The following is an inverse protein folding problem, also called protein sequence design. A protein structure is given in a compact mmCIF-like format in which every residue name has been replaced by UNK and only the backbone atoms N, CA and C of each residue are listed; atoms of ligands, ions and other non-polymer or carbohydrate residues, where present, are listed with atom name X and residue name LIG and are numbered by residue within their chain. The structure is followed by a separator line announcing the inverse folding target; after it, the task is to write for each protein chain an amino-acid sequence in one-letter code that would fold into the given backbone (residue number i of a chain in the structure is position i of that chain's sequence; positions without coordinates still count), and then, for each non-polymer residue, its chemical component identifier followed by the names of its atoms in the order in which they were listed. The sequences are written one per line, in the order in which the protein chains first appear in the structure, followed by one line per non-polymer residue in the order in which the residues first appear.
data_IF_692192377092
#
_entry.id   IF_692192377092
#
_cell.length_a   1.000
_cell.length_b   1.000
_cell.length_c   1.000
_cell.angle_alpha   90.00
_cell.angle_beta   90.00
_cell.angle_gamma   90.00
#
_symmetry.space_group_name_H-M   'P 1'
#
loop_
_entity.id
_entity.type
_entity.pdbx_description
1 polymer ?
#
# COMPACT_ATOMS: atom_id res chain seq x y z
N UNK A 1 18.61 18.76 40.23
CA UNK A 1 18.47 20.22 40.63
C UNK A 1 19.54 20.75 40.28
N UNK A 2 20.86 20.49 40.85
CA UNK A 2 22.52 21.21 40.82
C UNK A 2 22.91 21.41 39.53
N UNK A 3 22.67 19.76 38.60
CA UNK A 3 23.51 19.75 36.95
C UNK A 3 22.56 20.63 36.63
N UNK A 4 21.19 20.92 36.90
CA UNK A 4 20.67 21.88 35.33
C UNK A 4 21.14 23.27 35.11
N UNK A 5 21.07 23.59 36.67
CA UNK A 5 21.96 24.79 37.16
C UNK A 5 23.07 25.34 36.71
N UNK A 6 24.09 24.27 36.86
CA UNK A 6 25.92 24.19 36.31
C UNK A 6 25.49 24.31 34.85
N UNK A 7 24.82 23.48 34.00
CA UNK A 7 24.61 23.50 32.62
C UNK A 7 24.08 24.66 32.36
N UNK A 8 22.89 25.16 32.25
CA UNK A 8 22.19 27.06 31.90
C UNK A 8 23.67 27.81 32.41
N UNK A 9 24.41 27.52 33.26
CA UNK A 9 24.97 28.70 34.10
C UNK A 9 26.42 28.63 33.30
N UNK A 10 26.78 27.81 32.36
CA UNK A 10 28.11 27.58 31.55
C UNK A 10 27.64 28.07 30.36
N UNK A 11 26.27 27.77 29.97
CA UNK A 11 25.94 28.52 28.38
C UNK A 11 25.73 29.48 28.40
N UNK A 12 25.17 30.05 29.35
CA UNK A 12 24.88 31.79 29.52
C UNK A 12 26.64 32.37 29.51
N UNK A 13 27.15 31.63 30.26
CA UNK A 13 29.20 32.68 30.42
C UNK A 13 29.75 32.70 28.71
N UNK A 14 29.31 31.48 27.93
CA UNK A 14 29.48 31.58 26.71
C UNK A 14 29.16 32.35 25.67
N UNK A 15 27.48 32.21 26.06
CA UNK A 15 27.45 33.76 25.13
C UNK A 15 27.86 34.89 25.69
N UNK A 16 27.31 35.46 26.74
CA UNK A 16 28.39 36.38 27.15
C UNK A 16 29.82 36.72 26.80
N UNK A 17 30.31 35.81 26.68
CA UNK A 17 32.03 35.83 25.83
C UNK A 17 32.00 36.03 24.46
N UNK A 18 30.56 36.15 23.65
CA UNK A 18 30.18 36.42 22.40
C UNK A 18 30.39 34.93 21.84
N UNK A 19 29.96 33.97 22.33
CA UNK A 19 30.77 32.28 21.70
C UNK A 19 28.97 31.62 22.04
N UNK A 20 28.24 31.94 20.79
CA UNK A 20 26.83 31.18 21.10
C UNK A 20 26.75 29.77 20.58
N UNK A 21 26.54 28.91 21.60
CA UNK A 21 26.37 27.54 21.55
C UNK A 21 25.17 26.71 20.88
N UNK A 22 25.49 26.11 20.32
CA UNK A 22 24.21 24.72 19.79
C UNK A 22 24.63 23.68 20.44
N UNK A 23 23.01 23.85 21.25
CA UNK A 23 22.92 22.35 21.49
C UNK A 23 22.12 21.32 20.69
N UNK A 24 22.71 20.48 20.72
CA UNK A 24 22.09 19.32 20.01
C UNK A 24 21.38 18.00 21.08
N UNK A 25 20.60 18.05 20.90
CA UNK A 25 19.59 17.11 22.04
C UNK A 25 18.74 15.90 20.65
N UNK A 26 19.91 14.67 21.46
CA UNK A 26 19.37 13.60 20.29
C UNK A 26 18.39 12.49 20.81
N UNK A 27 17.53 11.99 20.21
CA UNK A 27 17.08 11.31 20.51
C UNK A 27 15.81 11.22 21.58
N UNK A 28 15.40 12.28 21.58
CA UNK A 28 14.26 12.23 22.73
C UNK A 28 13.18 11.77 22.77
N UNK A 29 12.34 11.14 23.76
CA UNK A 29 10.98 10.21 23.55
C UNK A 29 10.07 11.02 23.98
N UNK A 30 10.62 11.55 25.44
CA UNK A 30 9.46 12.71 25.70
C UNK A 30 9.96 14.40 25.87
N UNK A 31 9.04 15.62 26.00
CA UNK A 31 9.36 16.57 25.97
C UNK A 31 10.00 17.17 27.22
N UNK A 32 9.55 16.14 28.78
CA UNK A 32 10.17 16.47 29.81
C UNK A 32 11.59 16.18 29.94
N UNK A 33 12.14 15.26 28.62
CA UNK A 33 13.54 14.93 28.61
C UNK A 33 14.17 16.20 27.97
N UNK A 34 13.50 16.91 26.75
CA UNK A 34 14.03 17.94 26.22
C UNK A 34 13.90 19.19 26.94
N UNK A 35 12.99 19.70 27.61
CA UNK A 35 12.44 20.98 28.33
C UNK A 35 13.88 21.31 29.09
N UNK A 36 14.36 20.52 30.05
CA UNK A 36 15.44 21.31 31.11
C UNK A 36 16.21 21.62 30.23
N UNK A 37 16.68 21.15 29.20
CA UNK A 37 18.37 20.67 28.09
C UNK A 37 17.90 22.40 27.32
N UNK A 38 16.89 22.88 27.33
CA UNK A 38 16.49 23.73 26.62
C UNK A 38 17.68 25.33 26.91
N UNK A 39 18.61 25.74 26.16
CA UNK A 39 18.90 27.05 26.17
C UNK A 39 17.94 28.42 26.41
N UNK A 40 18.42 29.01 27.53
CA UNK A 40 17.63 30.28 28.05
C UNK A 40 17.69 31.31 27.37
N UNK A 41 19.06 31.51 26.85
CA UNK A 41 19.53 32.61 26.46
C UNK A 41 19.42 33.11 25.06
N UNK A 42 18.97 33.83 24.46
CA UNK A 42 18.50 34.37 23.32
C UNK A 42 20.07 34.22 21.49
N UNK A 43 20.88 34.33 22.29
CA UNK A 43 22.06 33.86 21.39
C UNK A 43 22.13 32.39 20.98
N UNK A 44 21.86 31.22 22.38
CA UNK A 44 21.76 30.14 22.06
C UNK A 44 20.90 29.10 21.17
N UNK A 45 21.30 28.41 20.38
CA UNK A 45 20.40 27.73 19.46
C UNK A 45 20.66 25.89 20.04
N UNK A 46 18.86 25.04 20.18
CA UNK A 46 18.59 23.68 20.18
C UNK A 46 18.40 23.09 18.66
N UNK A 47 18.98 22.10 18.66
CA UNK A 47 18.38 21.17 17.98
C UNK A 47 17.85 19.95 18.33
N UNK A 48 16.47 19.27 18.17
CA UNK A 48 16.24 18.10 18.81
C UNK A 48 16.09 17.26 17.48
N UNK A 49 16.26 15.79 18.53
CA UNK A 49 15.75 14.71 17.23
C UNK A 49 14.74 13.86 17.96
N UNK A 50 13.75 13.53 17.11
CA UNK A 50 12.93 12.58 18.03
C UNK A 50 12.31 12.34 16.99
N UNK A 51 12.15 10.87 17.87
CA UNK A 51 10.94 9.36 16.67
C UNK A 51 9.34 10.11 17.31
N UNK A 52 9.25 11.34 18.04
CA UNK A 52 8.07 11.52 18.37
C UNK A 52 7.44 12.69 18.27
N UNK A 53 5.97 13.07 17.90
CA UNK A 53 6.13 14.43 17.83
C UNK A 53 5.55 15.02 19.37
N UNK A 54 6.90 15.65 19.38
CA UNK A 54 6.99 16.58 21.14
C UNK A 54 5.96 18.09 21.08
N UNK A 55 4.97 17.39 21.11
CA UNK A 55 3.87 18.99 20.90
C UNK A 55 4.31 19.43 22.43
N UNK A 56 4.08 20.99 21.81
CA UNK A 56 4.13 22.18 22.98
C UNK A 56 5.87 22.38 23.63
N UNK A 57 6.70 21.99 22.42
CA UNK A 57 8.17 22.49 22.88
C UNK A 57 8.33 23.56 22.37
N UNK A 58 7.50 24.23 21.36
CA UNK A 58 7.99 25.48 21.05
C UNK A 58 8.48 25.69 20.58
N UNK A 59 9.22 24.95 19.61
CA UNK A 59 10.49 24.60 18.44
C UNK A 59 9.25 24.42 17.29
N UNK A 60 10.47 25.36 16.31
CA UNK A 60 10.15 25.04 15.08
C UNK A 60 10.22 23.60 14.74
N UNK A 61 9.03 22.38 14.06
CA UNK A 61 8.95 21.39 13.52
C UNK A 61 9.52 21.33 12.12
N UNK A 62 11.06 20.25 11.72
CA UNK A 62 11.33 19.75 10.60
C UNK A 62 10.99 18.69 10.37
N UNK A 63 9.61 18.05 9.73
CA UNK A 63 9.36 16.66 9.84
C UNK A 63 10.47 16.25 8.39
N UNK A 64 10.92 15.11 8.71
CA UNK A 64 11.79 14.17 8.01
C UNK A 64 11.22 13.34 7.55
N UNK A 65 10.89 12.66 5.63
CA UNK A 65 10.56 12.15 5.11
C UNK A 65 11.36 10.99 4.39
N UNK A 66 10.60 10.27 3.97
CA UNK A 66 11.26 9.21 3.25
C UNK A 66 12.35 10.09 2.42
N UNK A 67 13.50 9.19 1.34
CA UNK A 67 14.20 9.86 0.89
C UNK A 67 12.96 9.01 -0.57
N UNK A 68 12.84 10.27 -1.95
CA UNK A 68 12.49 9.90 -3.05
C UNK A 68 13.77 9.10 -3.42
N UNK A 69 13.20 8.63 -4.51
CA UNK A 69 13.66 8.01 -5.44
C UNK A 69 15.21 8.20 -6.03
N UNK A 70 15.20 9.40 -6.67
CA UNK A 70 16.53 9.97 -6.63
C UNK A 70 17.27 10.03 -5.60
N UNK A 71 17.13 10.66 -4.84
CA UNK A 71 17.89 10.58 -3.49
C UNK A 71 18.45 9.52 -2.98
N UNK A 72 17.46 8.52 -2.89
CA UNK A 72 17.80 7.48 -2.43
C UNK A 72 19.09 6.56 -3.10
N UNK A 73 18.81 6.60 -4.31
CA UNK A 73 20.10 6.14 -5.55
C UNK A 73 21.36 7.06 -5.04
N UNK A 74 20.92 8.68 -4.84
CA UNK A 74 22.26 8.99 -4.53
C UNK A 74 23.18 8.59 -2.88
N UNK A 75 22.02 8.36 -2.33
CA UNK A 75 22.72 8.24 -1.06
C UNK A 75 23.15 6.70 -1.04
N UNK A 76 22.68 5.87 -1.47
CA UNK A 76 23.03 4.75 -2.13
C UNK A 76 24.77 4.74 -2.37
N UNK A 77 24.91 5.08 -3.58
CA UNK A 77 25.79 5.30 -4.42
C UNK A 77 27.10 6.28 -3.62
N UNK A 78 26.60 7.53 -2.75
CA UNK A 78 27.53 7.67 -1.99
C UNK A 78 28.25 6.68 -0.80
N UNK A 79 26.88 6.03 -0.03
CA UNK A 79 27.52 4.50 1.04
C UNK A 79 28.43 3.77 -0.06
N UNK A 80 28.42 3.63 -0.97
CA UNK A 80 28.69 2.81 -1.50
C UNK A 80 30.47 3.13 -1.86
N UNK A 81 30.44 4.90 -2.44
CA UNK A 81 31.92 5.20 -2.43
C UNK A 81 32.37 5.60 -1.51
N UNK A 82 32.29 5.78 -0.36
CA UNK A 82 32.73 5.70 1.10
C UNK A 82 33.21 4.39 1.40
N UNK A 83 32.85 3.32 1.21
CA UNK A 83 33.27 2.48 1.77
C UNK A 83 34.61 1.54 0.75
N UNK A 84 33.89 1.78 -0.83
CA UNK A 84 35.29 1.96 -1.60
C UNK A 84 34.88 2.75 -2.76
N UNK A 85 35.77 3.37 -2.42
CA UNK A 85 36.64 4.85 -3.17
C UNK A 85 36.73 4.01 -4.94
N UNK A 86 35.83 4.50 -5.65
CA UNK A 86 35.83 4.30 -6.96
C UNK A 86 34.74 3.52 -7.60
N UNK A 87 33.99 3.03 -6.50
CA UNK A 87 33.55 1.93 -7.14
C UNK A 87 32.24 2.91 -7.74
N UNK A 88 31.56 2.42 -8.94
CA UNK A 88 30.37 2.85 -9.74
C UNK A 88 29.66 2.30 -10.35
N UNK A 89 29.09 1.54 -9.88
CA UNK A 89 28.42 -0.07 -10.44
C UNK A 89 26.60 0.79 -9.70
N UNK A 90 26.23 1.36 -8.76
CA UNK A 90 25.46 1.96 -8.89
C UNK A 90 25.44 3.55 -10.00
N UNK A 91 25.98 4.25 -10.32
CA UNK A 91 26.16 5.18 -11.33
C UNK A 91 25.50 4.53 -12.71
N UNK A 92 26.41 3.20 -12.96
CA UNK A 92 26.51 2.87 -13.83
C UNK A 92 25.08 1.73 -14.14
N UNK A 93 24.24 1.93 -13.64
CA UNK A 93 22.90 0.55 -13.67
C UNK A 93 22.37 1.47 -12.65
N UNK A 94 21.62 2.55 -13.24
CA UNK A 94 20.64 3.68 -12.62
C UNK A 94 19.27 2.63 -12.47
N UNK A 95 18.78 1.86 -13.54
CA UNK A 95 17.69 0.58 -13.38
C UNK A 95 17.65 0.23 -11.82
N UNK A 96 18.91 -0.48 -12.13
CA UNK A 96 19.03 -1.51 -10.43
C UNK A 96 19.13 -0.43 -9.69
N UNK A 97 19.70 0.65 -9.36
CA UNK A 97 19.81 1.61 -8.48
C UNK A 97 18.44 1.96 -7.78
N UNK A 98 17.38 2.13 -8.91
CA UNK A 98 16.36 2.71 -8.46
C UNK A 98 15.09 1.53 -7.75
N UNK A 99 15.41 -0.02 -8.11
CA UNK A 99 14.79 -0.70 -8.05
C UNK A 99 14.94 -1.28 -6.54
N UNK A 100 16.53 -0.81 -6.00
CA UNK A 100 16.69 -1.27 -5.02
C UNK A 100 16.77 -0.36 -4.11
N UNK A 101 16.83 0.90 -4.63
CA UNK A 101 16.17 2.03 -3.55
C UNK A 101 15.08 1.72 -2.94
N UNK A 102 14.03 1.50 -4.44
CA UNK A 102 12.45 1.06 -3.93
C UNK A 102 12.15 -0.34 -3.49
N UNK A 103 13.48 -1.33 -3.14
CA UNK A 103 13.25 -2.34 -2.92
C UNK A 103 13.77 -1.58 -0.81
N UNK A 104 14.47 -1.24 -0.63
CA UNK A 104 14.79 0.29 0.76
C UNK A 104 13.59 0.49 0.99
N UNK A 105 12.74 1.34 0.85
CA UNK A 105 11.70 2.10 0.75
C UNK A 105 12.23 3.15 1.22
N UNK A 106 13.73 3.96 0.58
CA UNK A 106 13.99 4.95 0.55
C UNK A 106 14.62 5.40 2.18
N UNK A 107 14.53 4.32 2.73
CA UNK A 107 14.81 4.50 4.44
C UNK A 107 16.58 4.52 4.75
N UNK A 108 17.05 5.58 4.95
CA UNK A 108 18.50 5.63 4.80
C UNK A 108 19.16 4.79 5.06
N UNK A 109 18.56 3.93 6.36
CA UNK A 109 19.40 2.77 7.02
C UNK A 109 19.37 1.22 6.13
N UNK A 110 18.24 1.09 5.66
CA UNK A 110 18.32 0.30 4.54
C UNK A 110 18.98 0.79 3.48
N UNK A 111 19.28 1.55 3.00
CA UNK A 111 20.25 2.36 2.04
C UNK A 111 21.96 1.97 2.21
N UNK A 112 21.85 2.22 3.42
CA UNK A 112 23.39 1.64 3.86
C UNK A 112 23.36 0.48 4.15
N UNK A 113 22.54 -0.36 4.54
CA UNK A 113 23.14 -1.79 4.82
C UNK A 113 22.99 -2.54 3.40
N UNK A 114 22.25 -1.89 2.31
CA UNK A 114 22.42 -2.66 1.44
C UNK A 114 23.72 -2.29 0.19
N UNK A 115 24.40 -1.02 1.13
CA UNK A 115 24.96 -0.41 0.51
C UNK A 115 26.54 -0.88 0.75
N UNK A 116 26.47 -1.61 2.21
CA UNK A 116 27.38 -2.13 2.95
C UNK A 116 27.68 -3.56 2.44
N UNK A 117 26.25 -4.21 2.17
CA UNK A 117 26.44 -5.31 1.63
C UNK A 117 27.06 -5.34 0.25
N UNK A 118 26.97 -4.85 -0.67
CA UNK A 118 27.95 -4.67 -2.23
C UNK A 118 29.01 -4.21 -1.86
N UNK A 119 29.46 -3.46 -0.59
CA UNK A 119 31.06 -3.22 -0.37
C UNK A 119 31.32 -4.27 0.27
N UNK A 120 31.27 -4.98 0.55
CA UNK A 120 31.79 -5.86 1.58
C UNK A 120 31.44 -7.51 0.45
N UNK A 121 31.13 -7.46 -0.65
CA UNK A 121 31.27 -8.34 -1.89
C UNK A 121 31.54 -7.74 -3.52
N UNK A 122 32.63 -7.15 -4.06
CA UNK A 122 33.27 -6.73 -5.17
C UNK A 122 32.44 -7.79 -6.38
N UNK A 123 32.17 -8.83 -6.43
CA UNK A 123 31.68 -9.74 -7.00
C UNK A 123 30.04 -9.50 -7.45
N UNK A 124 29.35 -8.88 -6.36
CA UNK A 124 27.84 -9.11 -6.15
C UNK A 124 27.43 -7.74 -6.91
N UNK A 125 26.98 -7.53 -8.21
CA UNK A 125 26.08 -7.02 -8.70
C UNK A 125 24.61 -6.36 -8.31
N UNK A 126 24.26 -4.98 -8.27
CA UNK A 126 23.12 -4.44 -8.17
C UNK A 126 22.27 -4.96 -8.37
N UNK A 127 22.16 -5.76 -9.73
CA UNK A 127 21.17 -6.82 -10.02
C UNK A 127 20.69 -7.85 -9.64
N UNK A 128 21.70 -8.87 -8.60
CA UNK A 128 22.04 -9.57 -8.24
C UNK A 128 21.21 -9.39 -6.68
N UNK A 129 21.56 -9.12 -6.08
CA UNK A 129 21.22 -7.55 -4.67
C UNK A 129 19.63 -7.80 -4.62
N UNK A 130 19.22 -6.91 -5.77
CA UNK A 130 17.86 -7.08 -6.27
C UNK A 130 17.08 -7.98 -6.72
N UNK A 131 17.82 -9.17 -7.02
CA UNK A 131 16.81 -10.77 -7.14
C UNK A 131 17.20 -11.09 -6.07
N UNK A 132 18.02 -10.99 -4.68
CA UNK A 132 17.86 -11.21 -3.48
C UNK A 132 16.69 -10.88 -2.92
N UNK A 133 16.93 -9.31 -3.02
CA UNK A 133 15.60 -8.64 -2.08
C UNK A 133 14.01 -8.11 -2.72
N UNK A 134 13.98 -8.81 -3.81
CA UNK A 134 12.78 -9.29 -4.41
C UNK A 134 11.85 -10.15 -4.00
N UNK A 135 12.14 -11.42 -3.61
CA UNK A 135 11.15 -12.36 -2.27
C UNK A 135 10.87 -11.52 -1.13
N UNK A 136 9.62 -10.85 -1.14
CA UNK A 136 9.11 -10.31 0.06
C UNK A 136 9.48 -11.18 1.47
N UNK A 137 9.31 -12.39 1.58
CA UNK A 137 9.29 -13.12 2.87
C UNK A 137 10.88 -13.29 3.29
N UNK A 138 11.77 -12.87 2.43
CA UNK A 138 13.13 -12.67 3.18
C UNK A 138 13.81 -11.77 3.09
N UNK A 139 12.97 -10.65 2.25
CA UNK A 139 13.89 -8.92 2.05
C UNK A 139 14.13 -8.67 3.75
N UNK A 140 13.48 -8.92 4.64
CA UNK A 140 14.01 -8.23 6.08
C UNK A 140 14.85 -9.25 6.86
N UNK A 141 14.95 -10.28 6.08
CA UNK A 141 16.39 -11.22 6.80
C UNK A 141 17.56 -10.74 6.18
N UNK A 142 17.48 -10.44 4.62
CA UNK A 142 18.21 -10.07 3.80
C UNK A 142 19.33 -8.88 3.86
N UNK A 143 18.09 -7.65 4.46
CA UNK A 143 18.26 -6.41 4.70
C UNK A 143 18.93 -6.41 6.59
N UNK A 144 20.29 -7.38 6.68
CA UNK A 144 21.18 -6.89 7.78
C UNK A 144 22.81 -7.45 7.25
N UNK A 145 23.72 -6.29 8.51
CA UNK A 145 25.00 -5.75 8.20
C UNK A 145 25.63 -6.10 9.67
N UNK A 146 26.43 -6.95 9.51
CA UNK A 146 26.53 -7.20 11.32
C UNK A 146 25.45 -7.10 11.92
N UNK A 147 25.25 -6.58 13.32
CA UNK A 147 24.64 -5.83 14.36
C UNK A 147 23.23 -5.16 13.99
N UNK A 148 23.76 -4.46 12.91
CA UNK A 148 22.38 -3.29 12.34
C UNK A 148 21.41 -4.27 11.28
N UNK A 149 20.01 -3.94 11.70
CA UNK A 149 19.23 -4.67 10.93
C UNK A 149 17.65 -3.70 11.50
N UNK A 150 17.13 -3.02 9.72
CA UNK A 150 15.98 -2.36 10.24
C UNK A 150 15.41 -3.04 10.65
N UNK A 151 14.66 -4.46 11.77
CA UNK A 151 14.02 -4.84 11.96
C UNK A 151 14.20 -4.28 13.35
N UNK A 152 15.46 -4.38 13.91
CA UNK A 152 15.60 -3.74 15.49
C UNK A 152 14.95 -2.50 15.68
N UNK A 153 15.24 -1.47 14.63
CA UNK A 153 14.53 0.19 14.64
C UNK A 153 12.82 -0.50 14.83
N UNK A 154 12.38 -0.92 14.02
CA UNK A 154 10.76 -1.29 14.31
C UNK A 154 10.61 -2.05 15.10
N UNK A 155 11.42 -2.63 15.87
CA UNK A 155 10.67 -3.11 17.38
C UNK A 155 10.74 -2.27 18.46
N UNK A 156 11.78 -1.25 18.50
CA UNK A 156 11.33 -0.76 19.50
C UNK A 156 10.34 0.39 19.53
N UNK A 157 9.98 0.38 18.32
CA UNK A 157 8.51 1.22 18.29
C UNK A 157 7.46 0.44 18.22
N UNK A 158 7.64 -1.24 17.86
CA UNK A 158 6.63 -2.21 18.45
C UNK A 158 6.32 -2.22 19.24
N UNK A 159 7.20 -2.15 20.56
CA UNK A 159 7.16 -2.69 22.32
C UNK A 159 6.38 -1.74 22.29
N UNK A 160 6.13 -0.41 22.23
CA UNK A 160 5.71 0.76 23.10
C UNK A 160 3.90 0.57 22.74
N UNK A 161 3.52 -0.39 21.44
CA UNK A 161 2.36 -0.55 20.91
C UNK A 161 1.39 -0.73 22.58
N UNK A 162 0.09 -0.57 22.65
CA UNK A 162 -0.88 -1.27 23.36
C UNK A 162 -1.44 -2.99 22.62
N UNK A 163 -1.95 -3.34 23.10
CA UNK A 163 -2.39 -5.00 22.53
C UNK A 163 -3.38 -4.63 21.54
N UNK A 164 -4.49 -3.33 21.79
CA UNK A 164 -5.27 -3.09 20.21
C UNK A 164 -4.45 -2.49 19.28
N UNK A 165 -4.10 -2.04 19.57
CA UNK A 165 -2.61 -1.37 18.62
C UNK A 165 -1.79 -2.36 17.45
N UNK A 166 -1.56 -3.30 18.51
CA UNK A 166 -0.59 -4.55 18.02
C UNK A 166 -1.55 -5.54 16.98
N UNK A 167 -2.88 -5.69 17.40
CA UNK A 167 -3.62 -6.52 16.87
C UNK A 167 -3.95 -5.64 15.68
N UNK A 168 -4.43 -4.15 15.34
CA UNK A 168 -4.64 -3.75 14.39
C UNK A 168 -3.53 -3.64 13.26
N UNK A 169 -2.23 -3.39 13.87
CA UNK A 169 -1.05 -3.49 13.28
C UNK A 169 -0.91 -4.66 12.53
N UNK A 170 -0.51 -5.81 12.87
CA UNK A 170 -0.71 -7.17 12.57
C UNK A 170 -1.49 -7.16 10.93
N UNK A 171 -3.11 -6.73 11.42
CA UNK A 171 -4.04 -7.06 10.79
C UNK A 171 -3.84 -6.41 9.88
N UNK A 172 -3.49 -5.18 9.13
CA UNK A 172 -3.16 -4.08 8.15
C UNK A 172 -2.06 -4.70 6.89
N UNK A 173 -1.77 -5.10 7.01
CA UNK A 173 -0.90 -5.53 6.05
C UNK A 173 -1.82 -6.88 5.02
N UNK A 174 -3.01 -7.67 5.31
CA UNK A 174 -4.40 -8.01 4.75
C UNK A 174 -4.57 -6.85 4.24
N UNK A 175 -4.00 -5.43 3.72
CA UNK A 175 -4.90 -5.11 3.00
C UNK A 175 -4.18 -5.19 1.25
N UNK A 176 -4.74 -5.77 0.38
CA UNK A 176 -3.37 -5.67 -1.08
C UNK A 176 -3.64 -4.73 -1.17
N UNK A 177 -4.27 -3.42 -1.26
CA UNK A 177 -4.23 -2.33 -2.03
C UNK A 177 -2.97 -1.34 -1.72
N UNK A 178 -2.51 -0.18 -1.99
CA UNK A 178 -1.66 0.49 -1.33
C UNK A 178 -1.48 1.01 -0.39
N UNK A 179 -3.14 1.29 0.13
CA UNK A 179 -3.54 2.26 1.40
C UNK A 179 -4.85 1.65 1.68
N UNK A 180 -5.36 2.07 2.93
CA UNK A 180 -7.06 1.88 3.15
C UNK A 180 -7.67 2.89 3.78
N UNK A 181 -8.68 2.62 3.38
CA UNK A 181 -9.57 4.07 3.94
C UNK A 181 -10.43 3.69 5.24
N UNK A 182 -10.57 4.42 6.46
CA UNK A 182 -10.84 4.13 7.89
C UNK A 182 -11.84 3.24 7.91
N UNK A 183 -12.54 3.55 6.82
CA UNK A 183 -14.33 2.15 7.05
C UNK A 183 -13.46 1.13 6.59
N UNK A 184 -12.45 0.41 5.51
CA UNK A 184 -12.48 -0.41 5.28
C UNK A 184 -11.26 -0.89 6.54
N UNK A 185 -10.65 -0.28 7.26
CA UNK A 185 -10.03 -0.61 8.63
C UNK A 185 -10.97 -0.94 9.62
N UNK A 186 -12.25 -0.67 9.99
CA UNK A 186 -13.09 -0.85 10.58
C UNK A 186 -14.12 -2.55 10.13
N UNK A 187 -14.01 -2.56 9.11
CA UNK A 187 -14.77 -3.81 8.70
C UNK A 187 -13.57 -4.87 8.74
N UNK A 188 -12.29 -4.32 8.57
CA UNK A 188 -10.96 -5.59 8.88
C UNK A 188 -10.72 -6.02 10.05
N UNK A 189 -10.85 -5.14 11.30
CA UNK A 189 -10.77 -5.30 11.71
C UNK A 189 -12.03 -5.67 12.90
N UNK A 190 -13.73 -4.87 12.49
CA UNK A 190 -14.43 -5.63 13.19
C UNK A 190 -14.94 -4.26 14.52
N UNK A 191 -13.91 -3.09 14.20
CA UNK A 191 -14.29 -2.34 15.73
C UNK A 191 -15.01 -1.19 14.85
N UNK A 192 -15.60 -0.45 15.46
CA UNK A 192 -16.42 1.09 14.89
C UNK A 192 -15.00 1.80 14.32
N UNK A 193 -15.85 2.21 13.08
CA UNK A 193 -15.28 3.80 12.92
C UNK A 193 -14.19 4.26 13.77
N UNK A 194 -15.22 4.82 14.75
CA UNK A 194 -14.45 5.62 15.57
C UNK A 194 -13.10 5.51 16.43
N UNK A 195 -13.61 3.91 16.90
CA UNK A 195 -12.36 3.41 17.47
C UNK A 195 -11.11 3.03 16.68
N UNK A 196 -11.26 2.38 14.93
CA UNK A 196 -10.30 2.26 14.70
C UNK A 196 -9.47 3.44 13.52
N UNK A 197 -10.04 4.76 13.36
CA UNK A 197 -9.61 6.13 13.14
C UNK A 197 -8.82 6.52 14.69
N UNK A 198 -9.22 6.26 15.69
CA UNK A 198 -8.51 6.58 16.88
C UNK A 198 -6.89 5.79 17.02
N UNK A 199 -7.10 4.21 17.07
CA UNK A 199 -6.23 3.96 17.12
C UNK A 199 -4.92 3.66 15.91
N UNK A 200 -5.44 4.11 15.02
CA UNK A 200 -4.88 4.94 13.27
C UNK A 200 -3.87 5.73 13.40
N UNK A 201 -4.91 7.02 14.29
CA UNK A 201 -3.87 7.61 14.69
C UNK A 201 -2.64 8.04 15.79
N UNK A 202 -2.93 6.70 16.35
CA UNK A 202 -1.88 6.81 17.44
C UNK A 202 -1.04 5.93 16.75
N UNK A 203 -1.14 5.05 15.83
CA UNK A 203 -0.16 4.10 15.26
C UNK A 203 1.00 5.23 14.46
N UNK A 204 -0.20 6.27 13.73
CA UNK A 204 0.72 7.28 12.84
C UNK A 204 1.91 8.16 13.78
N UNK A 205 1.06 8.27 14.89
CA UNK A 205 2.38 8.81 16.12
C UNK A 205 3.90 8.34 16.02
N UNK A 206 3.69 6.89 16.03
CA UNK A 206 4.56 5.83 16.37
C UNK A 206 5.13 5.65 14.76
N UNK A 207 4.95 6.49 13.87
CA UNK A 207 5.50 6.37 12.26
C UNK A 207 5.53 4.95 11.79
N UNK A 208 4.62 3.71 12.40
CA UNK A 208 4.32 2.75 11.98
C UNK A 208 3.30 2.87 10.96
N UNK A 209 2.17 4.15 10.57
CA UNK A 209 1.55 4.06 9.69
C UNK A 209 1.54 5.70 9.22
N UNK A 210 0.97 6.01 8.10
CA UNK A 210 1.08 7.39 7.71
C UNK A 210 -0.47 7.82 7.33
N UNK A 211 -0.97 8.89 6.75
CA UNK A 211 -1.97 9.47 6.36
C UNK A 211 -1.86 9.02 4.99
N UNK A 212 -2.05 8.72 4.15
CA UNK A 212 -2.31 8.94 2.65
C UNK A 212 -3.32 9.97 2.05
N UNK A 213 -3.18 10.16 1.11
CA UNK A 213 -3.56 11.11 0.70
C UNK A 213 -5.43 11.34 0.86
N UNK A 214 -5.85 12.05 1.17
CA UNK A 214 -7.09 12.62 2.06
C UNK A 214 -7.31 12.48 3.65
N UNK A 215 -7.77 13.10 4.51
CA UNK A 215 -8.10 13.14 6.25
C UNK A 215 -8.47 11.40 6.36
N UNK A 216 -8.72 10.53 5.64
CA UNK A 216 -9.40 9.00 6.17
C UNK A 216 -9.08 8.09 5.48
N UNK A 217 -7.46 8.24 5.18
CA UNK A 217 -6.92 6.89 3.95
C UNK A 217 -5.88 6.94 4.87
N UNK A 218 -4.75 5.73 5.11
CA UNK A 218 -4.00 5.06 6.10
C UNK A 218 -2.99 4.17 5.33
N UNK A 219 -1.73 4.70 5.27
CA UNK A 219 -0.31 3.57 4.58
C UNK A 219 0.30 3.32 5.69
N UNK A 220 0.56 1.48 5.19
CA UNK A 220 2.34 1.21 5.85
C UNK A 220 2.76 1.54 4.88
N UNK A 221 4.73 1.93 4.79
CA UNK A 221 5.75 1.95 3.91
C UNK A 221 5.53 0.30 3.87
N UNK A 222 6.31 0.08 3.38
CA UNK A 222 7.07 -1.72 2.67
C UNK A 222 7.26 -2.59 3.30
N UNK A 223 8.86 -1.78 4.25
CA UNK A 223 8.99 -2.48 4.60
C UNK A 223 8.48 -2.65 6.39
N UNK A 224 7.72 -1.61 6.55
CA UNK A 224 6.94 -2.15 7.93
C UNK A 224 5.47 -2.92 7.76
N UNK A 225 4.94 -2.95 6.46
CA UNK A 225 4.15 -3.90 6.25
C UNK A 225 4.63 -5.42 6.44
N UNK A 226 5.99 -5.74 5.70
CA UNK A 226 6.59 -6.86 5.53
C UNK A 226 7.14 -7.08 6.98
N UNK A 227 7.43 -6.48 8.27
CA UNK A 227 7.43 -6.64 9.43
C UNK A 227 6.42 -6.93 9.89
N UNK A 228 5.54 -6.19 9.99
CA UNK A 228 4.01 -6.33 10.16
C UNK A 228 3.28 -7.41 10.24
N UNK A 229 3.72 -8.40 9.17
CA UNK A 229 3.29 -9.28 8.58
C UNK A 229 4.38 -10.84 9.18
N UNK A 230 5.62 -10.08 9.27
CA UNK A 230 6.14 -11.18 10.28
C UNK A 230 6.01 -11.27 12.00
N UNK A 231 5.81 -10.09 12.25
CA UNK A 231 5.07 -10.03 13.55
C UNK A 231 3.89 -10.84 13.86
N UNK A 232 2.73 -11.07 12.95
CA UNK A 232 1.35 -11.33 12.69
C UNK A 232 1.27 -12.41 13.66
N UNK A 233 1.56 -12.90 15.38
CA UNK A 233 1.22 -14.25 15.60
C UNK A 233 -0.26 -14.45 15.94
N UNK A 234 -0.67 -15.86 14.79
CA UNK A 234 -1.71 -16.04 15.07
C UNK A 234 -2.66 -16.40 16.46
N UNK A 235 -2.05 -16.47 17.48
CA UNK A 235 -2.34 -16.39 18.70
C UNK A 235 -3.05 -14.90 19.41
N UNK A 236 -2.84 -14.14 19.11
CA UNK A 236 -2.89 -13.18 19.47
C UNK A 236 -4.03 -11.67 18.45
N UNK A 237 -4.36 -12.75 17.90
CA UNK A 237 -6.06 -12.12 17.21
C UNK A 237 -7.32 -12.66 17.22
N UNK A 238 -7.87 -12.56 17.75
CA UNK A 238 -8.82 -13.22 18.71
C UNK A 238 -9.90 -13.44 17.34
N UNK A 239 -10.20 -12.88 16.58
CA UNK A 239 -10.77 -13.60 15.23
C UNK A 239 -10.10 -14.38 14.29
N UNK A 240 -8.32 -14.35 14.17
CA UNK A 240 -7.66 -14.81 13.40
C UNK A 240 -7.45 -13.94 12.51
N UNK A 241 -6.34 -13.96 11.55
CA UNK A 241 -5.84 -13.63 9.99
C UNK A 241 -6.93 -13.66 8.94
N UNK A 242 -7.69 -15.05 8.58
CA UNK A 242 -8.47 -15.53 7.83
C UNK A 242 -10.18 -14.78 8.08
N UNK A 243 -10.43 -14.68 9.04
CA UNK A 243 -11.70 -13.94 9.30
C UNK A 243 -11.72 -12.27 8.66
N UNK A 244 -10.92 -12.15 9.48
CA UNK A 244 -10.41 -10.32 9.37
C UNK A 244 -10.27 -9.98 7.51
N UNK A 245 -9.66 -10.88 7.11
CA UNK A 245 -9.76 -11.06 5.10
C UNK A 245 -10.59 -11.18 5.07
N UNK A 246 -11.96 -12.43 5.44
CA UNK A 246 -12.53 -12.45 4.54
C UNK A 246 -13.50 -10.89 5.21
N UNK A 247 -13.69 -10.63 5.89
CA UNK A 247 -14.51 -9.09 6.39
C UNK A 247 -14.06 -7.90 5.79
N UNK A 248 -12.42 -7.97 5.30
CA UNK A 248 -12.22 -6.65 4.14
C UNK A 248 -12.80 -7.14 2.86
N UNK A 249 -12.82 -8.51 2.37
CA UNK A 249 -12.96 -8.65 0.96
C UNK A 249 -14.37 -8.96 0.78
N UNK A 250 -15.22 -9.09 1.50
CA UNK A 250 -17.14 -8.84 1.94
C UNK A 250 -17.10 -7.41 1.83
N UNK A 251 -16.64 -6.09 2.27
CA UNK A 251 -16.86 -4.83 2.35
C UNK A 251 -16.31 -4.40 1.14
N UNK A 252 -15.36 -4.95 0.53
CA UNK A 252 -14.93 -4.30 -0.80
C UNK A 252 -16.05 -4.53 -1.98
N UNK A 253 -16.99 -5.80 -2.00
CA UNK A 253 -17.16 -6.63 -2.74
C UNK A 253 -18.96 -5.68 -2.84
N UNK A 254 -19.12 -6.19 -1.07
CA UNK A 254 -20.55 -5.76 -1.09
C UNK A 254 -20.77 -3.73 -1.26
N UNK A 255 -19.91 -2.68 -0.92
CA UNK A 255 -19.35 -1.48 -1.54
C UNK A 255 -19.17 -1.18 -2.80
N UNK A 256 -18.51 -2.17 -3.58
CA UNK A 256 -18.53 -2.16 -5.37
C UNK A 256 -20.08 -2.70 -5.84
N UNK A 257 -20.91 -3.24 -5.58
CA UNK A 257 -22.07 -3.64 -5.88
C UNK A 257 -23.11 -2.10 -5.57
N UNK A 258 -22.83 -2.27 -4.28
CA UNK A 258 -23.91 -0.49 -3.84
C UNK A 258 -23.14 0.37 -5.00
N UNK A 259 -22.14 0.50 -5.09
CA UNK A 259 -21.76 1.68 -5.67
C UNK A 259 -22.17 1.49 -7.72
N UNK A 260 -21.89 -0.13 -8.08
CA UNK A 260 -22.30 -0.47 -9.63
C UNK A 260 -23.87 -0.25 -9.72
N UNK A 261 -24.64 -0.37 -8.86
CA UNK A 261 -25.99 -0.24 -8.86
C UNK A 261 -26.68 1.43 -9.03
N UNK A 262 -25.84 2.47 -9.22
CA UNK A 262 -25.84 3.68 -9.29
C UNK A 262 -25.61 3.58 -10.87
N UNK A 263 -24.45 3.05 -11.68
CA UNK A 263 -24.50 2.88 -12.62
C UNK A 263 -25.10 2.39 -13.79
N UNK A 264 -26.12 1.98 -13.24
CA UNK A 264 -27.05 0.56 -14.45
C UNK A 264 -28.42 1.57 -14.44
N UNK A 265 -29.37 1.22 -15.09
CA UNK A 265 -30.15 1.39 -15.56
C UNK A 265 -31.09 2.28 -14.48
N UNK A 266 -31.69 3.55 -14.61
CA UNK A 266 -32.26 4.83 -13.91
C UNK A 266 -33.08 4.47 -12.71
N UNK A 267 -33.20 2.48 -12.72
CA UNK A 267 -35.01 2.20 -12.03
C UNK A 267 -34.13 1.70 -10.38
N UNK A 268 -32.58 1.29 -10.16
CA UNK A 268 -32.03 0.64 -9.36
C UNK A 268 -32.58 1.43 -8.09
N UNK A 269 -33.35 0.68 -6.89
CA UNK A 269 -32.96 1.56 -5.67
C UNK A 269 -32.10 1.99 -5.07
N UNK A 270 -31.96 3.50 -4.56
CA UNK A 270 -30.38 4.16 -4.19
C UNK A 270 -30.42 3.14 -2.77
N UNK A 271 -28.65 3.26 -2.98
CA UNK A 271 -27.94 2.81 -2.07
C UNK A 271 -28.20 3.01 -0.59
N UNK A 272 -27.96 2.70 0.49
CA UNK A 272 -28.34 3.39 1.84
C UNK A 272 -26.51 4.03 1.93
N UNK A 273 -25.65 3.76 1.42
CA UNK A 273 -24.14 4.07 1.04
C UNK A 273 -24.08 4.87 0.23
N UNK A 274 -24.30 5.43 -0.73
CA UNK A 274 -24.59 6.37 -1.73
C UNK A 274 -25.75 7.11 -2.16
N UNK A 275 -25.74 8.43 -1.31
CA UNK A 275 -27.08 9.40 -1.73
C UNK A 275 -27.12 9.44 -3.38
N UNK A 276 -26.00 9.63 -4.25
CA UNK A 276 -26.38 9.43 -5.64
C UNK A 276 -25.03 9.22 -6.51
N UNK A 277 -24.97 9.26 -7.73
CA UNK A 277 -24.77 8.40 -8.74
C UNK A 277 -23.22 9.42 -8.56
N UNK A 278 -22.91 10.55 -8.05
CA UNK A 278 -21.45 11.30 -8.24
C UNK A 278 -20.99 10.53 -7.26
N UNK A 279 -21.20 10.86 -5.60
CA UNK A 279 -21.11 9.87 -4.65
C UNK A 279 -20.43 8.34 -4.64
N UNK A 280 -21.02 7.38 -5.44
CA UNK A 280 -20.65 6.57 -6.05
C UNK A 280 -19.34 6.51 -7.29
N UNK A 281 -19.31 7.32 -8.12
CA UNK A 281 -18.47 7.32 -8.76
C UNK A 281 -16.62 7.44 -8.25
N UNK A 282 -17.05 8.54 -7.04
CA UNK A 282 -16.08 9.23 -6.61
C UNK A 282 -15.36 8.40 -5.29
N UNK A 283 -16.24 7.54 -4.86
CA UNK A 283 -15.60 6.54 -4.51
C UNK A 283 -14.98 5.19 -4.91
N UNK A 284 -15.22 4.83 -6.03
CA UNK A 284 -14.95 3.84 -6.87
C UNK A 284 -13.66 4.50 -8.11
N UNK A 285 -13.20 5.40 -7.93
CA UNK A 285 -12.01 6.22 -8.78
C UNK A 285 -11.18 6.08 -7.31
N UNK A 286 -11.68 6.43 -5.71
CA UNK A 286 -10.88 6.25 -5.10
C UNK A 286 -10.21 5.23 -4.64
N UNK A 287 -11.20 3.77 -4.92
CA UNK A 287 -10.97 2.85 -4.67
C UNK A 287 -10.09 1.67 -5.87
N UNK A 288 -10.06 1.79 -6.82
CA UNK A 288 -9.91 1.20 -7.86
C UNK A 288 -8.58 0.71 -7.48
N UNK A 289 -7.29 1.06 -7.36
CA UNK A 289 -5.87 0.64 -6.90
C UNK A 289 -6.49 -0.41 -6.25
N UNK A 290 -7.43 -0.02 -4.65
CA UNK A 290 -7.08 -1.34 -3.81
C UNK A 290 -8.26 -2.34 -4.04
N UNK A 291 -9.18 -2.39 -5.42
CA UNK A 291 -10.54 -3.30 -5.29
C UNK A 291 -9.32 -3.80 -6.48
N UNK A 292 -8.65 -2.98 -7.50
CA UNK A 292 -7.63 -3.88 -8.59
C UNK A 292 -6.84 -4.84 -7.24
N UNK A 293 -6.18 -4.59 -6.91
CA UNK A 293 -5.13 -5.18 -5.61
C UNK A 293 -6.24 -6.59 -4.96
N UNK A 294 -7.03 -6.28 -4.74
CA UNK A 294 -7.83 -6.92 -4.21
C UNK A 294 -8.24 -8.52 -4.69
N UNK A 295 -9.08 -7.51 -6.13
CA UNK A 295 -9.23 -9.10 -7.05
C UNK A 295 -7.87 -10.17 -7.40
N UNK A 296 -6.70 -9.40 -7.45
CA UNK A 296 -5.53 -9.96 -7.85
C UNK A 296 -4.73 -10.73 -6.62
N UNK A 297 -5.36 -10.22 -5.63
CA UNK A 297 -4.84 -11.55 -4.30
C UNK A 297 -6.01 -12.74 -4.66
N UNK A 298 -7.12 -12.10 -4.45
CA UNK A 298 -7.87 -13.21 -4.49
C UNK A 298 -7.85 -14.18 -5.32
N UNK A 299 -7.25 -13.82 -6.79
CA UNK A 299 -7.28 -14.99 -7.68
C UNK A 299 -6.15 -15.65 -7.36
N UNK A 300 -4.86 -15.34 -6.84
CA UNK A 300 -4.23 -16.44 -6.41
C UNK A 300 -4.18 -17.02 -4.88
N UNK A 301 -5.58 -16.95 -4.27
CA UNK A 301 -5.93 -17.70 -2.87
C UNK A 301 -6.92 -19.09 -3.47
N UNK A 302 -6.38 -19.86 -1.95
CA UNK A 302 -6.96 -20.95 -2.19
C UNK A 302 -8.12 -21.52 -1.98
N UNK A 303 -9.14 -20.31 -0.85
CA UNK A 303 -10.69 -20.47 -0.35
C UNK A 303 -11.49 -20.37 -1.51
N UNK A 304 -12.70 -21.04 -1.38
CA UNK A 304 -13.62 -20.65 -2.70
C UNK A 304 -14.24 -19.43 -2.50
N UNK A 305 -14.36 -18.41 -1.16
CA UNK A 305 -14.71 -17.30 -1.11
C UNK A 305 -13.92 -16.35 -1.78
N UNK A 306 -12.53 -16.09 -1.78
CA UNK A 306 -11.54 -15.78 -2.48
C UNK A 306 -11.78 -15.95 -4.18
N UNK A 307 -11.70 -17.10 -4.50
CA UNK A 307 -12.03 -17.26 -5.95
C UNK A 307 -13.74 -16.76 -6.45
N UNK A 308 -14.59 -16.77 -5.78
CA UNK A 308 -15.89 -16.05 -5.95
C UNK A 308 -15.47 -14.93 -6.05
N UNK A 309 -14.98 -14.38 -4.74
CA UNK A 309 -15.15 -12.39 -5.43
C UNK A 309 -13.67 -12.08 -6.84
N UNK A 310 -13.33 -13.07 -6.68
CA UNK A 310 -12.06 -12.63 -7.86
C UNK A 310 -12.51 -13.39 -8.95
N UNK A 311 -13.74 -13.73 -9.52
CA UNK A 311 -14.73 -13.98 -10.25
C UNK A 311 -15.92 -12.86 -10.49
N UNK A 312 -16.46 -12.74 -9.86
CA UNK A 312 -17.20 -11.68 -9.58
C UNK A 312 -17.37 -9.98 -9.67
N UNK A 313 -16.34 -9.82 -9.11
CA UNK A 313 -15.91 -8.23 -8.66
C UNK A 313 -15.35 -7.79 -9.72
N UNK A 314 -14.72 -8.24 -11.16
CA UNK A 314 -14.25 -7.65 -12.46
C UNK A 314 -16.15 -7.53 -13.05
N UNK A 315 -17.05 -8.21 -12.75
CA UNK A 315 -17.93 -8.07 -13.61
C UNK A 315 -18.67 -6.81 -13.21
N UNK A 316 -18.95 -6.49 -11.72
CA UNK A 316 -19.37 -5.16 -10.91
C UNK A 316 -18.83 -4.26 -11.62
N UNK A 317 -17.27 -4.37 -11.88
CA UNK A 317 -16.67 -3.17 -12.25
C UNK A 317 -16.60 -3.16 -13.35
N UNK A 318 -16.91 -3.79 -14.76
CA UNK A 318 -17.06 -3.39 -15.75
C UNK A 318 -17.98 -2.65 -16.08
N UNK A 319 -19.54 -1.73 -16.28
CA UNK A 319 -19.50 -0.43 -16.26
C UNK A 319 -18.80 0.91 -16.16
N UNK A 320 -18.39 0.55 -14.83
CA UNK A 320 -17.60 1.57 -14.58
C UNK A 320 -16.04 2.00 -15.20
N UNK A 321 -14.87 0.55 -15.84
CA UNK A 321 -14.14 0.63 -16.30
C UNK A 321 -14.63 1.49 -17.75
N UNK A 322 -15.46 0.72 -18.31
CA UNK A 322 -15.78 1.43 -19.56
C UNK A 322 -15.93 2.61 -19.70
N UNK A 323 -16.52 2.92 -18.80
CA UNK A 323 -16.83 4.54 -18.64
C UNK A 323 -15.97 5.55 -18.68
N UNK A 324 -15.05 4.98 -17.41
CA UNK A 324 -13.89 6.00 -17.04
C UNK A 324 -12.34 5.45 -17.88
N UNK A 325 -13.12 4.56 -19.11
CA UNK A 325 -11.97 4.62 -20.13
C UNK A 325 -10.57 3.15 -19.48
N UNK A 326 -10.28 2.45 -18.68
CA UNK A 326 -9.76 1.60 -17.82
C UNK A 326 -9.94 0.25 -18.30
N UNK A 327 -9.58 0.77 -20.03
CA UNK A 327 -9.87 -0.66 -21.00
C UNK A 327 -8.61 -1.95 -20.58
N UNK A 328 -7.39 -1.77 -20.38
CA UNK A 328 -6.35 -2.47 -19.89
C UNK A 328 -6.59 -2.71 -18.59
N UNK A 329 -7.30 -2.38 -17.60
CA UNK A 329 -7.23 -2.61 -16.12
C UNK A 329 -9.01 -4.36 -16.76
N UNK A 330 -9.75 -3.54 -17.54
CA UNK A 330 -11.01 -4.17 -17.79
C UNK A 330 -10.96 -5.56 -18.45
N UNK A 331 -9.85 -5.56 -19.69
CA UNK A 331 -9.03 -6.80 -19.59
C UNK A 331 -8.77 -7.61 -19.29
N UNK A 332 -7.54 -7.48 -18.39
CA UNK A 332 -6.61 -7.81 -17.19
C UNK A 332 -7.89 -8.39 -16.12
N UNK A 333 -8.71 -7.54 -15.88
CA UNK A 333 -9.45 -8.17 -14.86
C UNK A 333 -10.72 -8.96 -14.81
N UNK A 334 -11.20 -8.97 -16.54
CA UNK A 334 -12.24 -9.83 -17.05
C UNK A 334 -11.46 -11.10 -16.99
N UNK A 335 -10.12 -10.91 -17.77
CA UNK A 335 -9.27 -12.50 -17.67
C UNK A 335 -9.16 -13.52 -16.88
N UNK A 336 -8.72 -12.27 -15.11
CA UNK A 336 -8.70 -13.00 -13.96
C UNK A 336 -10.63 -13.60 -13.69
N UNK A 337 -11.24 -12.99 -14.01
CA UNK A 337 -12.86 -13.51 -13.64
C UNK A 337 -13.11 -14.95 -14.84
N UNK A 338 -12.44 -14.80 -15.82
CA UNK A 338 -12.95 -15.69 -16.67
C UNK A 338 -12.50 -17.02 -15.57
N UNK A 339 -10.60 -16.63 -15.63
CA UNK A 339 -10.06 -18.02 -14.77
C UNK A 339 -11.01 -18.71 -13.93
N UNK A 340 -11.28 -17.75 -12.89
CA UNK A 340 -11.89 -18.23 -11.69
C UNK A 340 -12.89 -18.88 -12.06
N UNK A 341 -13.85 -18.44 -13.05
CA UNK A 341 -15.49 -18.92 -13.29
C UNK A 341 -14.60 -20.60 -14.03
N UNK A 342 -13.88 -20.50 -14.66
CA UNK A 342 -13.41 -22.19 -14.88
C UNK A 342 -12.94 -22.77 -14.06
N UNK A 343 -12.39 -22.60 -12.96
CA UNK A 343 -11.46 -23.12 -11.72
C UNK A 343 -13.00 -23.88 -11.15
N UNK A 344 -14.02 -22.96 -10.75
CA UNK A 344 -15.51 -22.91 -10.19
C UNK A 344 -15.99 -23.84 -10.77
N UNK A 345 -16.10 -24.17 -12.48
CA UNK A 345 -16.90 -24.85 -13.10
C UNK A 345 -18.56 -24.24 -13.53
N UNK A 346 -17.88 -22.67 -13.47
CA UNK A 346 -19.11 -21.87 -13.70
C UNK A 346 -19.24 -21.46 -14.79
N UNK A 347 -19.86 -22.57 -15.44
CA UNK A 347 -20.41 -22.61 -17.02
C UNK A 347 -20.86 -20.94 -17.40
N UNK A 348 -22.03 -20.36 -16.29
CA UNK A 348 -22.75 -19.25 -17.18
C UNK A 348 -21.89 -17.91 -16.56
N UNK A 349 -20.76 -18.14 -15.30
CA UNK A 349 -20.12 -16.71 -15.26
C UNK A 349 -19.18 -17.26 -16.06
N UNK A 350 -18.52 -18.18 -16.92
CA UNK A 350 -17.78 -18.26 -17.68
C UNK A 350 -17.77 -17.41 -19.31
N UNK A 351 -19.28 -17.41 -19.55
CA UNK A 351 -19.80 -16.57 -20.32
C UNK A 351 -20.34 -15.53 -19.92
N UNK A 352 -20.51 -14.71 -18.88
CA UNK A 352 -20.29 -13.22 -18.47
C UNK A 352 -19.23 -12.96 -18.74
N UNK A 353 -18.10 -13.69 -17.92
CA UNK A 353 -16.60 -12.84 -18.19
C UNK A 353 -16.27 -12.74 -19.91
N UNK A 354 -16.64 -14.05 -20.75
CA UNK A 354 -16.08 -13.99 -21.67
C UNK A 354 -17.11 -12.70 -22.96
N UNK A 355 -18.07 -12.30 -22.21
CA UNK A 355 -19.14 -10.91 -23.09
C UNK A 355 -18.30 -10.18 -22.38
N UNK A 356 -17.60 -9.86 -21.42
CA UNK A 356 -17.44 -8.68 -21.24
C UNK A 356 -15.99 -8.45 -21.33
N UNK A 357 -15.20 -9.64 -21.47
CA UNK A 357 -14.02 -9.65 -22.34
C UNK A 357 -13.74 -9.14 -23.87
N UNK A 358 -15.06 -9.83 -24.33
CA UNK A 358 -15.13 -8.84 -26.16
C UNK A 358 -15.82 -8.09 -25.77
N UNK A 359 -16.03 -6.98 -24.48
CA UNK A 359 -17.06 -5.92 -25.48
C UNK A 359 -15.20 -4.91 -24.91
N UNK A 360 -14.46 -5.10 -23.57
CA UNK A 360 -13.24 -4.65 -23.54
C UNK A 360 -11.81 -4.52 -24.53
N UNK A 361 -12.10 -5.59 -25.22
CA UNK A 361 -11.06 -5.89 -26.56
C UNK A 361 -11.90 -4.99 -27.54
N UNK A 362 -12.99 -4.98 -28.17
CA UNK A 362 -13.51 -4.02 -28.43
C UNK A 362 -13.40 -2.56 -28.81
N UNK A 363 -13.31 -1.97 -27.25
CA UNK A 363 -13.21 -0.41 -27.36
C UNK A 363 -11.74 -0.39 -26.95
N UNK A 364 -10.77 -1.31 -27.55
CA UNK A 364 -9.37 -1.30 -27.87
C UNK A 364 -8.52 -1.41 -29.37
N UNK A 365 -10.02 -2.05 -30.10
CA UNK A 365 -9.92 -2.27 -31.84
C UNK A 365 -9.28 -3.86 -31.80
N UNK A 366 -9.22 -4.41 -30.97
CA UNK A 366 -8.60 -6.19 -31.07
C UNK A 366 -9.87 -6.84 -31.31
N UNK A 367 -10.77 -6.22 -32.64
CA UNK A 367 -11.89 -6.75 -32.95
C UNK A 367 -11.68 -8.05 -33.49
N UNK A 368 -10.74 -9.22 -33.78
CA UNK A 368 -11.17 -10.79 -33.95
C UNK A 368 -10.69 -11.22 -32.38
N UNK A 369 -10.31 -11.16 -31.70
CA UNK A 369 -10.56 -11.07 -30.19
C UNK A 369 -11.99 -11.36 -29.46
N UNK A 370 -12.17 -10.05 -29.96
CA UNK A 370 -13.64 -9.60 -29.63
C UNK A 370 -14.67 -10.54 -30.03
N UNK A 371 -14.40 -10.70 -30.92
CA UNK A 371 -15.21 -11.80 -32.16
C UNK A 371 -15.63 -13.27 -31.73
N UNK A 372 -14.28 -13.65 -30.82
CA UNK A 372 -13.86 -14.82 -30.66
C UNK A 372 -14.51 -15.16 -29.45
N UNK A 373 -14.83 -13.98 -28.52
CA UNK A 373 -15.09 -13.82 -26.88
C UNK A 373 -16.05 -14.05 -26.94
N UNK A 374 -17.09 -13.20 -27.88
CA UNK A 374 -18.66 -13.04 -27.93
C UNK A 374 -19.10 -14.18 -28.57
N UNK A 375 -18.53 -15.09 -29.42
CA UNK A 375 -19.05 -16.17 -29.78
C UNK A 375 -18.86 -16.95 -29.53
N UNK A 376 -18.00 -17.60 -28.74
CA UNK A 376 -18.31 -18.38 -26.94
C UNK A 376 -19.02 -18.26 -26.05
N UNK A 377 -18.85 -17.03 -25.78
CA UNK A 377 -20.41 -16.08 -24.71
C UNK A 377 -21.84 -16.26 -25.20
N UNK A 378 -21.48 -16.42 -26.48
CA UNK A 378 -23.00 -16.81 -27.14
C UNK A 378 -23.17 -18.30 -26.65
N UNK A 379 -22.57 -19.27 -27.61
CA UNK A 379 -22.08 -20.73 -27.50
C UNK A 379 -22.97 -20.96 -25.94
N UNK A 380 -22.16 -20.22 -24.89
CA UNK A 380 -22.05 -21.27 -23.36
C UNK A 380 -23.74 -20.74 -23.20
N UNK A 381 -23.95 -19.47 -23.28
CA UNK A 381 -25.59 -19.00 -22.90
C UNK A 381 -26.74 -19.38 -23.45
N UNK A 382 -26.44 -20.47 -24.88
CA UNK A 382 -26.87 -20.77 -25.61
C UNK A 382 -27.32 -22.93 -24.67
N UNK A 383 -25.69 -23.04 -23.90
CA UNK A 383 -25.61 -24.34 -23.29
C UNK A 383 -26.35 -24.15 -21.97
N UNK A 384 -25.99 -23.46 -21.48
CA UNK A 384 -27.40 -22.92 -20.38
C UNK A 384 -28.37 -22.64 -19.47
N UNK A 385 -28.80 -22.18 -21.37
CA UNK A 385 -30.27 -22.25 -21.57
C UNK A 385 -30.73 -20.18 -21.01
N UNK A 386 -29.58 -19.47 -21.13
CA UNK A 386 -29.63 -18.08 -20.97
C UNK A 386 -30.01 -17.17 -22.17
N UNK A 387 -31.08 -17.67 -22.44
CA UNK A 387 -31.57 -16.54 -23.70
C UNK A 387 -31.34 -14.93 -23.98
N UNK A 388 -30.99 -14.61 -22.68
CA UNK A 388 -30.93 -13.03 -22.48
C UNK A 388 -29.26 -12.91 -22.96
N UNK A 389 -28.93 -13.72 -22.17
CA UNK A 389 -27.42 -13.31 -21.94
C UNK A 389 -26.66 -13.99 -23.71
N UNK A 390 -27.37 -14.77 -24.61
CA UNK A 390 -27.03 -15.47 -25.73
C UNK A 390 -27.28 -13.94 -26.62
N UNK A 391 -28.61 -13.57 -26.54
CA UNK A 391 -28.89 -12.17 -27.28
C UNK A 391 -28.23 -11.06 -27.40
N UNK A 392 -27.69 -10.66 -25.85
CA UNK A 392 -26.61 -9.85 -25.63
C UNK A 392 -25.49 -9.82 -26.48
N UNK A 393 -24.85 -11.40 -25.95
CA UNK A 393 -23.59 -12.22 -27.08
C UNK A 393 -23.26 -11.65 -27.94
N UNK A 394 -24.81 -11.90 -29.29
CA UNK A 394 -24.64 -11.93 -30.53
C UNK A 394 -24.93 -10.46 -30.85
N UNK A 395 -25.63 -9.40 -30.08
CA UNK A 395 -25.47 -7.98 -30.69
C UNK A 395 -24.20 -7.46 -30.65
N UNK A 396 -23.31 -8.08 -29.55
CA UNK A 396 -22.09 -7.19 -29.03
C UNK A 396 -20.96 -8.22 -30.30
N UNK A 397 -21.17 -9.45 -30.76
CA UNK A 397 -20.62 -9.63 -31.64
C UNK A 397 -20.66 -9.06 -32.95
N UNK A 398 -22.14 -8.90 -33.17
CA UNK A 398 -22.43 -8.16 -33.89
C UNK A 398 -22.17 -6.12 -34.41
N UNK A 399 -21.58 -5.45 -33.46
CA UNK A 399 -21.24 -4.38 -33.12
C UNK A 399 -19.69 -4.79 -33.49
N UNK A 400 -18.94 -6.04 -33.04
CA UNK A 400 -17.66 -6.29 -33.43
C UNK A 400 -16.94 -6.49 -34.74
N UNK A 401 -17.95 -6.75 -35.54
CA UNK A 401 -17.71 -7.65 -36.66
C UNK A 401 -18.30 -6.22 -37.60
N UNK A 402 -18.83 -5.24 -37.56
CA UNK A 402 -18.98 -3.87 -38.10
C UNK A 402 -17.64 -3.70 -38.02
N UNK A 403 -17.10 -3.29 -36.85
CA UNK A 403 -15.75 -2.37 -36.22
C UNK A 403 -15.13 -2.74 -36.96
N UNK A 404 -14.65 -4.29 -36.96
CA UNK A 404 -13.43 -4.50 -37.81
C UNK A 404 -13.79 -4.37 -39.36
N UNK A 405 -14.93 -4.17 -40.27
CA UNK A 405 -15.23 -3.62 -41.37
C UNK A 405 -15.10 -2.11 -41.90
N UNK A 406 -15.43 -1.25 -40.48
CA UNK A 406 -14.81 0.28 -41.07
C UNK A 406 -13.17 0.25 -40.68
#
# INVERSE_FOLDING_TARGET
MIAWHLYRSVLEGYAAAGRPVLVVIDNVSTKDQATPLLPAHPACRAIVTSRERLDRLGARLLDLDILDEPEAAALLDRALRVARAGDRRITAHPDQARELARLCGGLPLALQIAAALLAENPALQPAELVAQLQPAGRRLEELRYGDETITAVFELSYQRLTPDQRALFALLPLNPGPDISTDAVAALTGLQETTARHTLTELSRTHLTEPAAGRQRWRMHDLIRLYADHKANPSDLPAGRDQALTRLLDHYQDTAEQAARHLGRPKAAASARFPDRDSALRWLDTELANLTATIQHAATGTSHHQRALARDLPLTLATYLNWRRHFTDWITLTAISLHNAEHLSDRHGEGQALNNLGNALRQVRRFEEAITAHTQAALIFRETGDRHGEGTALNNLGNAQRGKGD
#
